data_IF_864700072929
#
_entry.id   IF_864700072929
#
_cell.length_a   1.000
_cell.length_b   1.000
_cell.length_c   1.000
_cell.angle_alpha   90.00
_cell.angle_beta   90.00
_cell.angle_gamma   90.00
#
_symmetry.space_group_name_H-M   'P 1'
#
loop_
_entity.id
_entity.type
_entity.pdbx_description
1 polymer ?
#
# COMPACT_ATOMS: atom_id res chain seq x y z
N UNK A 1 30.58 42.05 41.60
CA UNK A 1 29.52 41.28 42.03
C UNK A 1 29.87 39.69 41.61
N UNK A 2 29.77 38.98 42.54
CA UNK A 2 30.59 37.46 42.49
C UNK A 2 30.30 36.30 41.29
N UNK A 3 28.90 36.75 40.87
CA UNK A 3 27.85 36.09 40.07
C UNK A 3 28.22 36.25 38.56
N UNK A 4 29.19 37.48 38.48
CA UNK A 4 30.12 37.69 36.56
C UNK A 4 31.24 37.23 36.77
N UNK A 5 31.96 37.07 37.89
CA UNK A 5 32.83 36.14 38.02
C UNK A 5 32.56 34.51 37.82
N UNK A 6 31.32 34.04 37.95
CA UNK A 6 31.01 32.77 37.95
C UNK A 6 31.02 32.30 36.34
N UNK A 7 29.83 33.64 36.14
CA UNK A 7 29.77 33.54 34.43
C UNK A 7 30.95 33.32 33.57
N UNK A 8 32.00 34.07 33.87
CA UNK A 8 32.66 34.44 32.70
C UNK A 8 34.05 33.14 33.01
N UNK A 9 33.85 32.36 34.06
CA UNK A 9 34.43 30.75 34.37
C UNK A 9 33.61 30.27 33.26
N UNK A 10 32.28 30.21 33.42
CA UNK A 10 31.80 28.70 33.08
C UNK A 10 30.97 29.20 31.00
N UNK A 11 31.49 30.44 31.06
CA UNK A 11 30.87 30.83 29.12
C UNK A 11 31.42 29.98 28.40
N UNK A 12 32.42 29.18 27.92
CA UNK A 12 32.88 28.12 27.61
C UNK A 12 31.70 26.85 27.05
N UNK A 13 30.96 26.90 28.19
CA UNK A 13 30.20 25.50 28.77
C UNK A 13 29.04 26.04 28.71
N UNK A 14 28.58 27.28 28.63
CA UNK A 14 26.90 28.13 28.44
C UNK A 14 27.21 28.09 26.84
N UNK A 15 28.22 28.43 26.00
CA UNK A 15 28.18 28.55 24.63
C UNK A 15 28.33 27.18 24.06
N UNK A 16 28.47 26.00 24.48
CA UNK A 16 28.52 24.64 23.78
C UNK A 16 27.18 24.58 24.08
N UNK A 17 26.15 24.66 24.77
CA UNK A 17 25.23 24.05 25.35
C UNK A 17 24.15 24.94 24.46
N UNK A 18 24.19 26.55 24.25
CA UNK A 18 23.53 27.00 23.20
C UNK A 18 23.77 25.88 21.76
N UNK A 19 25.14 25.65 21.48
CA UNK A 19 25.13 25.00 20.30
C UNK A 19 24.40 23.43 19.96
N UNK A 20 24.69 22.90 21.33
CA UNK A 20 23.95 21.96 21.02
C UNK A 20 22.55 21.64 21.25
N UNK A 21 22.12 22.69 21.90
CA UNK A 21 20.70 23.27 21.65
C UNK A 21 19.86 23.32 19.99
N UNK A 22 20.55 24.31 19.59
CA UNK A 22 20.26 24.66 18.18
C UNK A 22 20.56 23.57 16.92
N UNK A 23 21.74 22.60 17.24
CA UNK A 23 21.39 21.42 16.64
C UNK A 23 20.24 20.54 16.69
N UNK A 24 19.95 20.12 18.10
CA UNK A 24 18.84 19.69 18.35
C UNK A 24 17.67 20.09 18.08
N UNK A 25 17.18 21.49 18.02
CA UNK A 25 16.32 21.80 17.59
C UNK A 25 16.07 21.86 15.90
N UNK A 26 17.35 22.02 15.47
CA UNK A 26 16.87 21.66 13.58
C UNK A 26 16.94 20.25 13.61
N UNK A 27 17.63 19.39 14.31
CA UNK A 27 17.04 18.02 14.02
C UNK A 27 15.18 17.14 14.20
N UNK A 28 15.19 17.80 15.37
CA UNK A 28 13.72 17.33 15.51
C UNK A 28 12.45 18.59 14.73
N UNK A 29 12.82 19.29 14.52
CA UNK A 29 11.77 20.08 13.55
C UNK A 29 12.23 20.30 11.96
N UNK A 30 11.45 20.61 11.01
CA UNK A 30 11.33 21.30 10.05
C UNK A 30 11.20 19.57 8.80
N UNK A 31 10.90 19.99 7.51
CA UNK A 31 10.76 19.00 6.86
C UNK A 31 11.51 17.67 6.54
N UNK A 32 12.96 17.76 6.61
CA UNK A 32 13.73 16.97 7.19
C UNK A 32 13.73 16.53 8.86
N UNK A 33 13.44 17.13 9.68
CA UNK A 33 13.49 16.91 10.83
C UNK A 33 12.61 15.70 11.36
N UNK A 34 13.39 14.48 12.31
CA UNK A 34 12.59 13.52 12.95
C UNK A 34 10.69 13.84 12.74
N UNK A 35 10.19 14.49 13.43
CA UNK A 35 8.83 14.57 13.38
C UNK A 35 8.22 14.56 12.19
N UNK A 36 8.84 15.04 11.37
CA UNK A 36 8.40 14.79 9.82
C UNK A 36 8.45 13.45 9.43
N UNK A 37 10.11 12.95 9.22
CA UNK A 37 10.05 11.55 9.24
C UNK A 37 8.75 10.28 9.64
N UNK A 38 8.37 10.52 11.04
CA UNK A 38 7.50 9.50 11.27
C UNK A 38 6.37 9.82 10.79
N UNK A 39 6.01 11.40 10.00
CA UNK A 39 4.69 11.59 9.29
C UNK A 39 4.51 10.94 8.35
N UNK A 40 6.19 11.25 7.38
CA UNK A 40 5.89 10.84 5.91
C UNK A 40 6.17 8.86 6.19
N UNK A 41 6.55 8.63 7.01
CA UNK A 41 6.51 6.86 7.35
C UNK A 41 4.82 6.52 6.95
N UNK A 42 4.23 7.10 7.77
CA UNK A 42 2.32 6.72 7.88
C UNK A 42 1.97 7.31 6.37
N UNK A 43 2.18 8.12 6.13
CA UNK A 43 1.80 8.93 4.79
C UNK A 43 2.24 7.63 3.73
N UNK A 44 3.31 7.31 3.17
CA UNK A 44 4.32 6.20 2.53
C UNK A 44 3.15 5.09 2.63
N UNK A 45 3.03 4.56 3.46
CA UNK A 45 2.33 3.49 3.99
C UNK A 45 0.86 2.98 4.01
N UNK A 46 0.42 4.14 3.84
CA UNK A 46 -1.44 4.42 3.35
C UNK A 46 -1.38 4.42 2.30
N UNK A 47 -0.58 5.41 1.25
CA UNK A 47 0.14 5.12 -0.15
C UNK A 47 0.17 3.82 -0.71
N UNK A 48 1.19 3.37 -0.04
CA UNK A 48 1.54 1.67 -0.53
C UNK A 48 -0.23 0.53 -0.61
N UNK A 49 -0.62 0.84 0.76
CA UNK A 49 -2.25 0.45 0.77
C UNK A 49 -3.00 0.55 -0.40
N UNK A 50 -2.68 1.90 -0.61
CA UNK A 50 -4.00 2.61 -1.34
C UNK A 50 -3.64 2.31 -2.91
N UNK A 51 -2.32 2.23 -3.23
CA UNK A 51 -2.17 1.35 -4.31
C UNK A 51 -1.77 0.12 -4.50
N UNK A 52 -1.56 -0.68 -3.58
CA UNK A 52 -2.16 -2.02 -3.58
C UNK A 52 -3.53 -2.52 -3.92
N UNK A 53 -4.52 -1.97 -3.10
CA UNK A 53 -6.11 -1.86 -3.19
C UNK A 53 -6.11 -1.77 -4.82
N UNK A 54 -5.71 -0.32 -5.22
CA UNK A 54 -6.44 -0.07 -6.32
C UNK A 54 -5.96 -0.74 -7.60
N UNK A 55 -4.69 -1.74 -7.47
CA UNK A 55 -4.09 -2.67 -8.91
C UNK A 55 -4.80 -3.98 -8.47
N UNK A 56 -5.28 -4.45 -7.52
CA UNK A 56 -6.12 -4.96 -6.97
C UNK A 56 -7.34 -5.25 -8.18
N UNK A 57 -8.26 -4.08 -8.15
CA UNK A 57 -9.56 -3.53 -8.56
C UNK A 57 -9.42 -3.32 -10.03
N UNK A 58 -7.86 -2.85 -10.99
CA UNK A 58 -8.12 -2.62 -11.91
C UNK A 58 -7.67 -4.04 -12.59
N UNK A 59 -6.91 -4.76 -11.73
CA UNK A 59 -6.61 -6.75 -12.29
C UNK A 59 -8.11 -7.02 -12.53
N UNK A 60 -9.27 -6.82 -11.53
CA UNK A 60 -10.28 -7.44 -11.62
C UNK A 60 -11.32 -6.50 -12.77
N UNK A 61 -11.14 -5.47 -13.10
CA UNK A 61 -11.47 -4.75 -14.52
C UNK A 61 -10.85 -5.65 -15.34
N UNK A 62 -9.90 -5.24 -15.41
CA UNK A 62 -9.06 -5.76 -16.86
C UNK A 62 -9.49 -7.51 -16.93
N UNK A 63 -9.62 -8.15 -15.94
CA UNK A 63 -10.25 -9.93 -16.17
C UNK A 63 -11.74 -9.54 -16.85
N UNK A 64 -12.24 -8.60 -16.15
CA UNK A 64 -13.69 -8.42 -17.44
C UNK A 64 -13.87 -7.79 -18.39
N UNK A 65 -12.65 -6.90 -18.56
CA UNK A 65 -12.86 -6.59 -20.02
C UNK A 65 -12.60 -7.48 -20.41
N UNK A 66 -11.34 -8.12 -20.47
CA UNK A 66 -10.82 -8.61 -21.15
C UNK A 66 -11.80 -10.54 -21.72
N UNK A 67 -12.83 -10.62 -20.72
CA UNK A 67 -13.83 -11.44 -20.92
C UNK A 67 -14.84 -10.83 -22.33
N UNK A 68 -14.70 -9.46 -22.07
CA UNK A 68 -15.88 -9.08 -22.73
C UNK A 68 -15.09 -8.62 -24.18
N UNK A 69 -14.04 -8.81 -23.97
CA UNK A 69 -13.22 -8.48 -25.86
C UNK A 69 -13.74 -9.41 -26.41
N UNK A 70 -13.85 -8.92 -27.78
CA UNK A 70 -14.27 -9.32 -28.91
C UNK A 70 -14.34 -11.10 -29.99
N UNK A 71 -12.64 -11.16 -29.32
CA UNK A 71 -12.24 -12.51 -29.12
C UNK A 71 -12.05 -13.43 -28.40
N UNK A 72 -13.95 -13.46 -27.66
CA UNK A 72 -14.02 -14.40 -26.58
C UNK A 72 -13.86 -15.32 -27.46
N UNK A 73 -13.39 -16.37 -26.89
CA UNK A 73 -13.55 -17.99 -27.37
C UNK A 73 -14.47 -19.01 -26.93
N UNK A 74 -15.59 -18.65 -28.04
CA UNK A 74 -17.14 -19.77 -28.11
C UNK A 74 -16.99 -20.40 -27.23
N UNK A 75 -16.17 -21.57 -27.62
CA UNK A 75 -15.68 -22.81 -27.42
C UNK A 75 -15.39 -23.04 -25.75
N UNK A 76 -14.87 -21.90 -25.05
CA UNK A 76 -14.52 -21.87 -23.84
C UNK A 76 -15.47 -21.51 -23.03
N UNK A 77 -16.50 -20.43 -23.33
CA UNK A 77 -18.01 -20.22 -23.05
C UNK A 77 -18.88 -21.28 -22.76
N UNK A 78 -18.97 -22.38 -24.27
CA UNK A 78 -19.64 -23.38 -23.80
C UNK A 78 -19.14 -24.45 -22.92
N UNK A 79 -18.00 -24.66 -22.89
CA UNK A 79 -17.15 -25.05 -21.85
C UNK A 79 -17.72 -24.86 -20.36
N UNK A 80 -17.62 -23.98 -20.29
CA UNK A 80 -17.72 -23.16 -18.88
C UNK A 80 -19.84 -23.57 -18.76
N UNK A 81 -20.29 -23.04 -19.67
CA UNK A 81 -21.76 -22.95 -19.59
C UNK A 81 -22.21 -24.74 -19.24
N UNK A 82 -21.27 -25.41 -19.96
CA UNK A 82 -21.74 -27.13 -19.87
C UNK A 82 -21.35 -27.42 -18.76
N UNK A 83 -20.19 -27.25 -18.12
CA UNK A 83 -19.94 -27.30 -16.58
C UNK A 83 -20.41 -26.90 -15.29
N UNK A 84 -21.18 -25.62 -15.84
CA UNK A 84 -22.29 -24.93 -14.71
C UNK A 84 -23.22 -25.45 -14.84
N UNK A 85 -24.00 -25.76 -15.55
CA UNK A 85 -25.51 -26.02 -15.84
C UNK A 85 -25.82 -26.83 -16.21
N UNK A 86 -24.71 -27.55 -16.31
CA UNK A 86 -25.04 -29.41 -17.08
C UNK A 86 -26.06 -29.61 -18.40
N UNK A 87 -25.60 -28.21 -19.52
CA UNK A 87 -26.68 -27.86 -20.65
C UNK A 87 -26.13 -29.12 -21.35
N UNK A 88 -26.72 -29.09 -22.76
CA UNK A 88 -26.50 -29.51 -23.66
C UNK A 88 -27.19 -29.14 -24.84
N UNK A 89 -26.81 -29.21 -26.24
CA UNK A 89 -27.40 -29.00 -27.73
C UNK A 89 -29.32 -29.64 -27.85
N UNK A 90 -29.87 -28.96 -28.59
CA UNK A 90 -31.40 -29.61 -28.39
C UNK A 90 -31.05 -31.24 -28.59
N UNK A 91 -30.23 -31.92 -29.54
CA UNK A 91 -30.40 -33.19 -30.00
C UNK A 91 -29.06 -33.87 -29.21
N UNK A 92 -28.65 -33.72 -28.19
CA UNK A 92 -27.86 -34.15 -27.17
C UNK A 92 -28.61 -34.91 -26.15
N UNK A 93 -27.58 -35.80 -25.47
CA UNK A 93 -28.73 -36.50 -24.26
C UNK A 93 -27.13 -36.71 -23.22
N UNK A 94 -27.72 -36.05 -22.15
CA UNK A 94 -26.80 -35.84 -21.44
C UNK A 94 -27.21 -37.05 -20.16
N UNK A 95 -25.76 -37.32 -19.81
CA UNK A 95 -25.35 -38.42 -18.74
C UNK A 95 -24.88 -37.82 -17.84
N UNK A 96 -25.69 -38.05 -16.57
CA UNK A 96 -24.60 -37.27 -15.41
C UNK A 96 -24.52 -38.81 -14.56
N UNK A 97 -23.26 -38.92 -14.13
CA UNK A 97 -23.16 -39.76 -13.11
C UNK A 97 -22.44 -39.67 -11.72
N UNK A 98 -23.69 -40.23 -10.77
CA UNK A 98 -23.16 -39.56 -9.09
C UNK A 98 -22.21 -40.59 -8.53
N UNK A 99 -21.08 -40.49 -8.60
CA UNK A 99 -20.44 -41.26 -7.71
C UNK A 99 -19.91 -40.64 -6.58
N UNK A 100 -21.18 -41.26 -5.43
CA UNK A 100 -21.50 -41.25 -3.89
C UNK A 100 -19.80 -41.97 -3.58
N UNK A 101 -18.98 -40.66 -2.65
CA UNK A 101 -18.18 -41.12 -2.03
C UNK A 101 -18.07 -39.84 -0.65
#
# INVERSE_FOLDING_TARGET
>A
MIFFKIINKQKLLMFSFFIIIFLFSNMFYGERGLISYFKNLKIKDQLVAEKTYIENELNIVEKKNNLLRVDLDLDYLEILYRKMFVVGKKDEKIFTYNYFK
#
